data_IF_275160213425
#
_entry.id   IF_275160213425
#
_cell.length_a   1.000
_cell.length_b   1.000
_cell.length_c   1.000
_cell.angle_alpha   90.00
_cell.angle_beta   90.00
_cell.angle_gamma   90.00
#
_symmetry.space_group_name_H-M   'P 1'
#
loop_
_entity.id
_entity.type
_entity.pdbx_description
1 polymer ?
#
# COMPACT_ATOMS: atom_id res chain seq x y z
N UNK A 1 -70.66 27.40 36.16
CA UNK A 1 -69.01 27.91 36.51
C UNK A 1 -68.36 27.23 37.42
N UNK A 2 -67.05 26.98 37.52
CA UNK A 2 -66.34 27.12 38.44
C UNK A 2 -66.26 26.30 39.77
N UNK A 3 -65.64 25.68 40.60
CA UNK A 3 -64.03 25.83 40.91
C UNK A 3 -63.78 24.17 41.83
N UNK A 4 -62.73 23.39 41.06
CA UNK A 4 -61.49 23.84 41.12
C UNK A 4 -61.31 23.80 42.79
N UNK A 5 -60.36 23.34 43.45
CA UNK A 5 -59.30 22.21 43.69
C UNK A 5 -58.51 22.11 45.45
N UNK A 6 -57.94 20.85 45.57
CA UNK A 6 -56.83 20.88 46.15
C UNK A 6 -56.26 19.54 46.43
N UNK A 7 -55.55 19.30 44.95
CA UNK A 7 -54.45 18.10 45.36
C UNK A 7 -53.34 18.23 45.93
N UNK A 8 -52.40 16.96 46.34
CA UNK A 8 -51.33 16.88 47.62
C UNK A 8 -50.20 18.10 46.53
N UNK A 9 -49.01 17.92 46.92
CA UNK A 9 -48.00 19.02 46.19
C UNK A 9 -47.36 18.14 45.65
N UNK A 10 -46.67 19.18 44.79
CA UNK A 10 -45.64 18.66 44.17
C UNK A 10 -44.00 18.26 44.45
N UNK A 11 -43.59 17.03 44.26
CA UNK A 11 -41.80 17.27 44.00
C UNK A 11 -41.11 17.72 43.55
N UNK A 12 -40.37 18.27 44.37
CA UNK A 12 -39.22 19.62 43.43
C UNK A 12 -38.18 19.01 42.49
N UNK A 13 -38.39 19.73 41.73
CA UNK A 13 -37.44 20.15 40.18
C UNK A 13 -36.23 20.04 40.37
N UNK A 14 -35.09 19.30 40.17
CA UNK A 14 -33.26 19.73 40.56
C UNK A 14 -32.95 18.88 39.14
N UNK A 15 -32.50 20.46 38.44
CA UNK A 15 -31.62 19.48 37.18
C UNK A 15 -30.42 18.73 37.15
N UNK A 16 -30.63 17.90 36.64
CA UNK A 16 -29.09 17.38 35.91
C UNK A 16 -29.04 16.97 34.78
N UNK A 17 -29.68 18.08 33.48
CA UNK A 17 -28.31 18.15 32.58
C UNK A 17 -27.15 17.95 32.52
N UNK A 18 -26.36 16.44 32.80
CA UNK A 18 -25.08 16.38 32.19
C UNK A 18 -24.89 15.40 31.28
N UNK A 19 -24.93 15.95 30.14
CA UNK A 19 -23.41 15.72 29.43
C UNK A 19 -23.55 14.25 28.99
N UNK A 20 -24.35 13.48 28.52
CA UNK A 20 -23.84 12.78 27.28
C UNK A 20 -23.00 13.35 26.52
N UNK A 21 -21.31 13.37 26.90
CA UNK A 21 -20.22 13.52 26.06
C UNK A 21 -20.75 12.43 24.76
N UNK A 22 -21.37 13.46 23.64
CA UNK A 22 -20.71 12.79 22.34
C UNK A 22 -19.33 12.45 22.28
N UNK A 23 -19.03 11.22 22.37
CA UNK A 23 -18.12 10.99 21.57
C UNK A 23 -17.91 10.64 20.31
N UNK A 24 -17.59 12.37 19.74
CA UNK A 24 -17.36 12.75 18.41
C UNK A 24 -16.41 11.54 18.14
N UNK A 25 -16.75 10.61 17.38
CA UNK A 25 -15.48 9.64 16.52
C UNK A 25 -15.42 10.32 15.67
N UNK A 26 -14.64 11.27 15.88
CA UNK A 26 -12.90 11.66 14.88
C UNK A 26 -12.80 11.54 13.96
N UNK A 27 -13.93 11.14 12.60
CA UNK A 27 -13.35 10.38 11.24
C UNK A 27 -11.55 10.25 11.44
N UNK A 28 -11.24 9.65 11.50
CA UNK A 28 -9.93 9.73 11.65
C UNK A 28 -9.45 9.79 9.79
N UNK A 29 -8.83 11.13 9.99
CA UNK A 29 -7.76 11.38 9.05
C UNK A 29 -7.35 10.63 8.08
N UNK A 30 -7.92 10.37 7.05
CA UNK A 30 -7.47 9.45 5.98
C UNK A 30 -6.50 10.12 5.06
N UNK A 31 -5.79 9.79 4.68
CA UNK A 31 -4.40 10.36 3.91
C UNK A 31 -4.18 9.48 2.60
N UNK A 32 -4.48 10.47 1.38
CA UNK A 32 -4.46 10.18 0.21
C UNK A 32 -3.09 10.00 -0.92
N UNK A 33 -2.83 8.79 -1.58
CA UNK A 33 -1.42 8.71 -1.84
C UNK A 33 -1.41 7.73 -3.20
N UNK A 34 -1.56 8.60 -4.47
CA UNK A 34 -1.23 7.71 -5.53
C UNK A 34 0.13 6.78 -5.40
N UNK A 35 0.18 5.84 -4.97
CA UNK A 35 1.58 5.24 -4.95
C UNK A 35 1.81 4.57 -6.24
N UNK A 36 1.13 4.22 -7.57
CA UNK A 36 2.03 4.13 -8.85
C UNK A 36 2.37 5.25 -9.41
N UNK A 37 1.60 6.29 -9.57
CA UNK A 37 2.31 7.50 -10.00
C UNK A 37 3.71 7.91 -9.62
N UNK A 38 2.98 7.77 -8.00
CA UNK A 38 4.25 8.73 -6.86
C UNK A 38 5.73 7.56 -7.64
N UNK A 39 5.56 6.61 -7.55
CA UNK A 39 6.49 5.55 -7.83
C UNK A 39 7.30 5.92 -9.20
N UNK A 40 6.65 5.69 -10.28
CA UNK A 40 6.82 5.97 -11.36
C UNK A 40 7.22 7.45 -11.89
N UNK A 41 6.83 8.58 -11.52
CA UNK A 41 7.79 9.91 -11.47
C UNK A 41 9.10 9.66 -11.44
N UNK A 42 8.85 9.33 -9.63
CA UNK A 42 9.93 9.18 -8.93
C UNK A 42 11.47 8.57 -9.63
N UNK A 43 10.76 7.24 -10.21
CA UNK A 43 11.95 6.21 -11.02
C UNK A 43 12.22 6.96 -12.56
N UNK A 44 11.08 7.48 -13.43
CA UNK A 44 11.66 8.24 -14.23
C UNK A 44 12.19 9.17 -14.50
N UNK A 45 12.12 10.25 -13.75
CA UNK A 45 12.82 11.36 -13.37
C UNK A 45 14.20 11.24 -12.82
N UNK A 46 14.61 10.54 -12.00
CA UNK A 46 15.52 9.95 -11.65
C UNK A 46 16.47 8.89 -11.58
N UNK A 47 16.47 8.15 -13.00
CA UNK A 47 17.23 7.97 -13.35
C UNK A 47 16.74 6.12 -14.32
N UNK A 48 15.85 6.08 -13.58
CA UNK A 48 15.36 4.38 -14.58
C UNK A 48 14.76 4.30 -15.77
N UNK A 49 14.62 5.68 -16.17
CA UNK A 49 14.74 5.96 -17.76
C UNK A 49 15.52 5.54 -18.67
N UNK A 50 16.79 5.68 -17.80
CA UNK A 50 18.31 5.16 -18.52
C UNK A 50 18.78 3.47 -17.54
N UNK A 51 18.17 3.02 -17.38
CA UNK A 51 18.81 1.35 -16.12
C UNK A 51 19.36 2.48 -14.86
N UNK A 52 19.58 3.36 -14.93
CA UNK A 52 20.50 3.89 -13.94
C UNK A 52 19.89 4.00 -12.20
N UNK A 53 20.08 2.55 -11.65
CA UNK A 53 19.52 2.18 -10.65
C UNK A 53 20.19 2.98 -9.62
N UNK A 54 21.61 3.26 -9.57
CA UNK A 54 22.36 3.80 -8.67
C UNK A 54 22.07 5.69 -8.51
N UNK A 55 21.65 6.20 -9.52
CA UNK A 55 21.03 7.70 -9.25
C UNK A 55 20.14 7.99 -8.94
N UNK A 56 18.88 6.37 -8.77
CA UNK A 56 17.48 6.48 -8.30
C UNK A 56 17.82 6.37 -6.72
N UNK A 57 18.48 5.87 -6.62
CA UNK A 57 19.19 5.26 -4.98
C UNK A 57 19.82 6.73 -4.15
N UNK A 58 20.68 7.39 -5.10
CA UNK A 58 21.03 8.34 -4.44
C UNK A 58 20.06 9.13 -4.44
N UNK A 59 19.05 9.46 -5.10
CA UNK A 59 17.82 10.36 -4.79
C UNK A 59 16.99 9.92 -3.53
N UNK A 60 16.52 8.64 -3.65
CA UNK A 60 15.83 8.33 -2.67
C UNK A 60 16.30 8.24 -1.26
N UNK A 61 17.88 8.72 -1.09
CA UNK A 61 18.31 8.59 0.01
C UNK A 61 18.76 10.55 0.39
N UNK A 62 18.75 10.93 -0.62
CA UNK A 62 18.27 12.32 -0.77
C UNK A 62 16.86 12.72 -0.21
N UNK A 63 16.07 12.58 -0.68
CA UNK A 63 14.26 12.65 -0.49
C UNK A 63 14.22 12.18 1.11
N UNK A 64 14.42 11.40 1.18
CA UNK A 64 14.60 10.66 2.74
C UNK A 64 15.23 11.66 3.80
N UNK A 65 16.53 12.17 3.70
CA UNK A 65 17.12 13.09 4.52
C UNK A 65 15.85 14.57 4.40
N UNK A 66 15.38 14.87 3.09
CA UNK A 66 14.75 15.80 3.78
C UNK A 66 13.66 16.00 4.37
N UNK A 67 12.85 14.81 3.70
CA UNK A 67 11.65 14.10 4.85
C UNK A 67 11.51 14.52 6.25
N UNK A 68 12.83 13.44 6.72
CA UNK A 68 13.18 13.41 8.47
C UNK A 68 13.43 14.85 8.52
N UNK A 69 14.41 15.72 8.03
CA UNK A 69 14.60 17.17 8.32
C UNK A 69 13.26 18.09 8.73
N UNK A 70 12.10 17.74 7.45
CA UNK A 70 11.09 18.45 7.81
C UNK A 70 10.01 17.88 8.47
N UNK A 71 9.94 16.38 9.17
CA UNK A 71 8.99 15.44 10.23
C UNK A 71 9.56 16.35 11.19
N UNK A 72 10.72 17.03 11.53
CA UNK A 72 11.63 16.85 12.87
C UNK A 72 11.73 15.57 13.47
N UNK A 73 11.97 14.50 12.53
CA UNK A 73 12.17 13.22 12.97
C UNK A 73 13.70 12.75 12.74
N UNK A 74 14.39 13.25 13.53
CA UNK A 74 15.72 12.59 12.96
C UNK A 74 16.07 11.64 14.19
N UNK A 75 17.20 10.91 13.90
CA UNK A 75 17.75 9.27 14.58
C UNK A 75 18.97 10.36 15.79
N UNK A 76 18.62 11.51 16.40
CA UNK A 76 19.60 11.98 17.08
C UNK A 76 20.55 12.83 16.63
N UNK A 77 21.50 13.75 16.99
CA UNK A 77 22.59 14.66 16.64
C UNK A 77 23.56 14.00 17.61
N UNK A 78 24.58 13.39 16.59
CA UNK A 78 25.61 12.68 16.95
C UNK A 78 25.79 11.03 17.40
N UNK A 79 24.72 10.99 18.60
CA UNK A 79 24.71 8.99 19.03
C UNK A 79 23.51 9.03 18.30
N UNK A 80 23.19 7.80 17.45
CA UNK A 80 22.23 6.90 16.92
C UNK A 80 21.10 6.66 17.62
N UNK A 81 19.86 7.04 17.52
CA UNK A 81 18.79 6.95 18.29
C UNK A 81 17.77 6.45 17.36
N UNK A 82 17.71 4.85 17.67
CA UNK A 82 16.83 4.68 16.30
C UNK A 82 15.03 5.13 16.73
N UNK A 83 14.41 5.90 16.00
CA UNK A 83 12.97 6.18 16.17
C UNK A 83 12.21 4.96 15.25
N UNK A 84 11.50 4.29 15.61
CA UNK A 84 10.41 3.42 14.57
C UNK A 84 9.41 4.21 14.61
N UNK A 85 8.69 3.90 13.30
CA UNK A 85 7.47 4.48 12.43
C UNK A 85 6.72 3.38 12.69
N UNK A 86 6.01 4.37 13.95
CA UNK A 86 4.24 3.34 14.14
C UNK A 86 3.09 4.28 14.00
N UNK A 87 2.02 3.39 14.40
CA UNK A 87 0.94 3.92 13.81
C UNK A 87 0.28 5.46 14.60
N UNK A 88 0.74 4.97 15.75
CA UNK A 88 0.66 6.61 16.50
C UNK A 88 2.06 7.67 16.08
N UNK A 89 2.89 7.40 15.24
CA UNK A 89 3.84 8.39 14.39
C UNK A 89 3.51 8.95 13.61
N UNK A 90 2.11 7.91 12.65
CA UNK A 90 1.83 8.72 11.35
C UNK A 90 0.88 9.80 11.61
N UNK A 91 1.12 11.26 11.89
CA UNK A 91 1.02 12.03 11.97
C UNK A 91 0.63 12.73 10.73
N UNK A 92 1.26 12.55 9.64
CA UNK A 92 1.02 13.39 8.48
C UNK A 92 1.56 12.60 7.36
N UNK A 93 1.05 12.91 6.42
CA UNK A 93 1.51 11.79 4.89
C UNK A 93 2.60 11.88 4.60
N UNK A 94 3.79 12.73 5.11
CA UNK A 94 5.06 12.36 4.82
C UNK A 94 5.61 11.87 5.64
N UNK A 95 4.99 10.73 6.91
CA UNK A 95 5.79 9.51 7.33
C UNK A 95 5.45 8.22 6.18
N UNK A 96 4.48 7.91 5.58
CA UNK A 96 4.35 7.09 4.80
C UNK A 96 5.56 7.47 3.41
N UNK A 97 5.24 8.32 2.94
CA UNK A 97 6.47 8.86 1.84
C UNK A 97 7.55 8.44 2.52
N UNK A 98 7.99 8.79 3.95
CA UNK A 98 9.67 8.04 4.51
C UNK A 98 9.25 6.58 4.31
N UNK A 99 8.62 5.54 5.01
CA UNK A 99 8.44 4.35 4.48
C UNK A 99 8.65 4.08 3.28
N UNK A 100 7.27 4.56 2.31
CA UNK A 100 8.00 3.92 0.81
C UNK A 100 8.86 4.55 0.05
N UNK A 101 9.66 5.52 0.78
CA UNK A 101 11.18 5.99 0.41
C UNK A 101 12.45 4.90 0.28
N UNK A 102 11.88 4.72 1.94
CA UNK A 102 13.25 3.32 2.31
C UNK A 102 12.60 2.25 2.00
N UNK A 103 11.67 1.40 1.42
CA UNK A 103 11.58 0.41 0.79
C UNK A 103 11.95 0.41 -0.85
N UNK A 104 11.69 1.69 -1.41
CA UNK A 104 12.38 1.91 -3.07
C UNK A 104 13.85 1.95 -2.90
N UNK A 105 14.67 2.72 -2.04
CA UNK A 105 16.14 2.80 -1.65
C UNK A 105 16.60 0.98 -1.55
N UNK A 106 16.36 0.95 -0.92
CA UNK A 106 15.87 -0.79 -0.72
C UNK A 106 16.17 -1.71 -2.07
N UNK A 107 15.18 -1.74 -2.84
CA UNK A 107 14.64 -2.28 -3.70
C UNK A 107 15.90 -1.77 -5.08
N UNK A 108 16.06 -0.53 -5.03
CA UNK A 108 16.76 -0.51 -5.96
C UNK A 108 18.42 -0.79 -5.80
N UNK A 109 18.63 -0.61 -4.42
CA UNK A 109 20.10 -1.08 -4.28
C UNK A 109 19.98 -2.79 -4.88
N UNK A 110 18.73 -3.41 -4.43
CA UNK A 110 18.95 -4.93 -4.87
C UNK A 110 19.37 -4.96 -6.11
N UNK A 111 18.56 -4.07 -7.00
CA UNK A 111 18.41 -3.72 -8.65
C UNK A 111 19.62 -3.90 -9.05
N UNK A 112 20.30 -2.62 -8.49
CA UNK A 112 21.83 -2.03 -9.03
C UNK A 112 22.81 -3.41 -8.80
N UNK A 113 22.22 -4.49 -7.89
CA UNK A 113 23.30 -5.36 -8.03
C UNK A 113 23.00 -6.22 -9.04
N UNK A 114 21.54 -6.83 -9.04
CA UNK A 114 21.11 -7.54 -9.65
C UNK A 114 21.53 -7.52 -11.43
N UNK A 115 21.54 -5.98 -11.85
CA UNK A 115 22.06 -5.64 -12.91
C UNK A 115 23.48 -5.74 -13.51
N UNK A 116 24.38 -5.89 -12.40
CA UNK A 116 26.01 -5.94 -11.82
C UNK A 116 25.95 -7.70 -12.53
N UNK A 117 25.08 -8.76 -12.65
CA UNK A 117 25.26 -9.85 -12.98
C UNK A 117 25.98 -10.25 -11.89
N UNK A 118 25.48 -10.73 -10.20
CA UNK A 118 26.16 -10.81 -8.85
C UNK A 118 26.62 -12.36 -8.99
N UNK A 119 27.82 -12.58 -8.03
CA UNK A 119 28.44 -13.90 -8.40
C UNK A 119 27.66 -14.54 -6.99
N UNK A 120 27.73 -15.80 -6.47
CA UNK A 120 26.92 -16.31 -5.44
C UNK A 120 27.01 -15.66 -4.10
N UNK A 121 28.25 -14.84 -3.30
CA UNK A 121 28.43 -13.70 -2.43
C UNK A 121 27.64 -12.58 -2.32
N UNK A 122 27.59 -12.27 -3.77
CA UNK A 122 27.10 -10.98 -4.02
C UNK A 122 25.65 -11.20 -4.35
N UNK A 123 24.93 -12.41 -4.23
CA UNK A 123 23.75 -12.58 -4.61
C UNK A 123 22.76 -12.81 -3.58
N UNK A 124 23.54 -13.50 -2.55
CA UNK A 124 23.51 -13.15 -1.29
C UNK A 124 22.95 -11.89 -0.25
N UNK A 125 24.15 -11.17 -0.95
CA UNK A 125 23.43 -9.60 -0.50
C UNK A 125 22.88 -8.61 -1.02
N UNK A 126 22.76 -9.62 -2.69
CA UNK A 126 21.40 -8.42 -3.50
C UNK A 126 19.82 -9.52 -2.77
N UNK A 127 20.10 -10.38 -2.42
CA UNK A 127 18.38 -11.09 -1.61
C UNK A 127 18.35 -10.66 -0.49
N UNK A 128 19.58 -10.33 0.48
CA UNK A 128 19.52 -8.76 1.74
C UNK A 128 19.22 -8.16 1.84
N UNK A 129 19.12 -7.32 0.06
CA UNK A 129 18.47 -6.52 0.05
C UNK A 129 17.01 -6.19 -0.85
N UNK A 130 16.32 -7.16 -1.17
CA UNK A 130 15.19 -7.38 -1.66
C UNK A 130 14.35 -7.85 -0.19
N UNK A 131 15.43 -8.68 0.95
CA UNK A 131 14.06 -8.78 2.28
C UNK A 131 13.59 -7.78 2.81
N UNK A 132 15.32 -6.28 2.81
CA UNK A 132 14.77 -4.90 3.41
C UNK A 132 13.76 -4.29 2.66
N UNK A 133 13.80 -4.42 1.40
CA UNK A 133 12.68 -3.78 0.72
C UNK A 133 11.11 -4.60 0.86
N UNK A 134 11.21 -5.76 1.12
CA UNK A 134 10.07 -5.92 1.45
C UNK A 134 9.26 -5.39 2.76
N UNK A 135 10.43 -5.74 3.85
CA UNK A 135 10.48 -5.45 5.49
C UNK A 135 9.43 -3.96 4.86
N UNK A 136 10.35 -3.39 4.51
CA UNK A 136 9.41 -1.51 4.66
C UNK A 136 8.07 -1.44 3.45
N UNK A 137 8.01 -2.52 2.60
CA UNK A 137 6.58 -2.14 1.95
C UNK A 137 5.75 -2.81 2.60
N UNK A 138 6.04 -3.82 3.47
CA UNK A 138 4.68 -4.40 4.20
C UNK A 138 4.45 -3.54 5.45
N UNK A 139 4.93 -2.86 5.94
CA UNK A 139 5.12 -1.71 6.92
C UNK A 139 4.23 -0.26 6.56
N UNK A 140 4.34 -0.13 5.09
CA UNK A 140 3.86 0.89 4.12
C UNK A 140 2.72 0.30 4.10
N UNK A 141 2.18 -0.62 3.54
CA UNK A 141 0.85 -1.23 3.04
C UNK A 141 0.66 -1.34 4.61
N UNK A 142 0.71 -1.94 5.57
CA UNK A 142 0.15 -1.67 7.32
C UNK A 142 -0.29 -0.36 7.19
N UNK A 143 0.60 0.55 7.38
CA UNK A 143 0.03 1.55 7.34
C UNK A 143 -0.66 2.65 6.66
N UNK A 144 -0.56 2.45 5.43
CA UNK A 144 -2.15 2.69 4.81
C UNK A 144 -2.79 2.11 4.57
N UNK A 145 -3.33 0.92 4.86
CA UNK A 145 -4.73 0.12 5.32
C UNK A 145 -5.09 0.91 6.92
N UNK A 146 -4.56 1.56 7.39
CA UNK A 146 -5.13 2.32 8.91
C UNK A 146 -4.70 3.71 8.80
N UNK A 147 -4.40 4.54 7.95
CA UNK A 147 -3.68 5.83 8.04
C UNK A 147 -4.43 6.19 6.43
N UNK A 148 -4.53 5.28 5.97
CA UNK A 148 -4.77 5.57 3.78
C UNK A 148 -6.67 5.14 4.05
N UNK A 149 -6.82 5.97 2.43
CA UNK A 149 -8.28 6.28 2.41
C UNK A 149 -7.99 4.54 1.31
N UNK A 150 -9.96 4.38 0.97
CA UNK A 150 -9.50 3.09 0.77
C UNK A 150 -8.55 2.57 -0.41
N UNK A 151 -8.59 3.46 -1.52
CA UNK A 151 -7.17 4.02 -2.49
C UNK A 151 -6.36 3.87 -2.29
N UNK A 152 -5.23 4.32 -1.49
CA UNK A 152 -3.95 4.37 -0.57
C UNK A 152 -3.92 3.32 -0.46
N UNK A 153 -4.86 2.79 -0.01
CA UNK A 153 -4.52 1.14 0.97
C UNK A 153 -4.68 -0.11 -0.04
N UNK A 154 -5.39 -0.26 -1.21
CA UNK A 154 -5.10 -1.20 -2.09
C UNK A 154 -3.86 -0.97 -2.88
N UNK A 155 -3.43 0.70 -3.32
CA UNK A 155 -2.26 0.65 -4.24
C UNK A 155 -1.33 0.20 -3.34
N UNK A 156 -1.44 0.23 -1.65
CA UNK A 156 0.09 0.39 -1.30
C UNK A 156 0.13 -1.29 -0.78
N UNK A 157 -1.06 -2.30 -0.58
CA UNK A 157 -0.81 -3.48 -0.95
C UNK A 157 -0.41 -4.54 -2.48
N UNK A 158 -1.22 -3.94 -3.39
CA UNK A 158 -0.37 -3.96 -4.85
C UNK A 158 1.12 -3.72 -4.95
N UNK A 159 1.72 -2.60 -4.50
CA UNK A 159 3.00 -2.23 -4.26
C UNK A 159 4.01 -3.56 -3.27
N UNK A 160 3.09 -3.75 -2.18
CA UNK A 160 3.82 -4.72 -1.25
C UNK A 160 4.07 -6.31 -1.79
N UNK A 161 2.76 -6.75 -2.72
CA UNK A 161 2.68 -7.72 -2.76
C UNK A 161 3.61 -8.05 -4.64
N UNK A 162 4.33 -7.02 -5.12
CA UNK A 162 4.99 -6.93 -6.38
C UNK A 162 6.45 -7.08 -5.47
N UNK A 163 6.47 -6.24 -4.67
CA UNK A 163 7.84 -6.40 -3.42
C UNK A 163 8.51 -7.71 -3.44
N UNK A 164 7.43 -8.02 -2.68
CA UNK A 164 7.21 -9.71 -2.12
C UNK A 164 6.96 -10.61 -3.54
N UNK A 165 6.18 -10.75 -4.15
CA UNK A 165 6.47 -11.48 -5.66
C UNK A 165 7.81 -11.63 -6.11
N UNK A 166 8.74 -10.32 -6.12
CA UNK A 166 9.78 -9.92 -6.78
C UNK A 166 11.01 -10.66 -6.07
N UNK A 167 11.23 -10.51 -4.44
CA UNK A 167 12.33 -11.36 -3.79
C UNK A 167 11.98 -12.62 -4.15
N UNK A 168 10.82 -13.23 -3.90
CA UNK A 168 10.07 -14.79 -3.95
C UNK A 168 10.92 -15.54 -5.12
N UNK A 169 10.34 -14.57 -6.62
CA UNK A 169 10.74 -14.97 -7.87
C UNK A 169 12.76 -15.10 -7.67
N UNK A 170 13.01 -14.21 -7.31
CA UNK A 170 14.85 -14.22 -7.46
C UNK A 170 15.38 -15.00 -6.31
N UNK A 171 14.77 -15.66 -5.29
CA UNK A 171 14.97 -16.70 -4.32
C UNK A 171 15.07 -18.15 -4.99
N UNK A 172 13.95 -18.10 -6.06
CA UNK A 172 14.26 -19.42 -6.72
C UNK A 172 13.59 -20.52 -5.91
N UNK A 173 12.75 -20.21 -4.44
CA UNK A 173 12.49 -21.49 -3.51
C UNK A 173 11.17 -21.32 -3.37
N UNK A 174 10.41 -20.39 -3.58
CA UNK A 174 8.52 -20.63 -4.01
C UNK A 174 8.30 -19.81 -4.93
N UNK A 175 8.18 -20.29 -5.97
CA UNK A 175 7.27 -19.81 -7.19
C UNK A 175 6.04 -19.59 -7.19
N UNK A 176 5.55 -20.76 -6.60
CA UNK A 176 4.37 -20.81 -6.63
C UNK A 176 3.74 -19.21 -5.15
N UNK A 177 4.16 -18.91 -4.44
CA UNK A 177 4.01 -17.92 -4.12
C UNK A 177 4.53 -16.97 -4.80
N UNK A 178 5.69 -16.63 -5.56
CA UNK A 178 6.16 -15.47 -6.48
C UNK A 178 4.85 -14.52 -7.15
N UNK A 179 3.90 -15.82 -8.23
CA UNK A 179 3.31 -16.01 -8.93
C UNK A 179 2.11 -15.75 -8.41
N UNK A 180 1.53 -16.12 -7.24
CA UNK A 180 0.00 -15.49 -6.68
C UNK A 180 0.60 -13.84 -6.26
N UNK A 181 1.51 -13.48 -5.16
CA UNK A 181 1.89 -12.00 -5.23
C UNK A 181 1.97 -10.93 -6.64
N UNK A 182 2.35 -11.93 -8.03
CA UNK A 182 2.39 -11.08 -8.93
C UNK A 182 0.46 -11.03 -9.70
N UNK A 183 -0.01 -12.06 -9.43
CA UNK A 183 -1.58 -12.15 -9.71
C UNK A 183 -1.96 -10.98 -9.00
N UNK A 184 -1.90 -11.02 -7.53
CA UNK A 184 -2.09 -10.05 -6.76
C UNK A 184 -1.64 -8.45 -7.34
N UNK A 185 -0.83 -8.37 -7.69
CA UNK A 185 -0.60 -7.15 -8.03
C UNK A 185 -1.26 -6.75 -9.60
N UNK A 186 -1.63 -7.76 -10.42
CA UNK A 186 -2.27 -7.82 -11.89
C UNK A 186 -3.85 -7.21 -11.26
N UNK A 187 -4.34 -8.22 -10.24
CA UNK A 187 -5.66 -7.91 -10.49
C UNK A 187 -5.73 -6.16 -9.20
N UNK A 188 -5.12 -6.07 -8.60
CA UNK A 188 -5.55 -4.52 -7.91
C UNK A 188 -5.22 -3.38 -9.16
N UNK A 189 -4.05 -3.35 -9.98
CA UNK A 189 -4.29 -2.70 -11.05
C UNK A 189 -5.28 -2.28 -12.08
N UNK A 190 -5.86 -3.72 -12.44
CA UNK A 190 -6.26 -3.73 -13.37
C UNK A 190 -7.92 -3.27 -13.07
N UNK A 191 -8.11 -3.95 -11.85
CA UNK A 191 -9.36 -3.17 -10.46
C UNK A 191 -9.40 -1.15 -10.94
N UNK A 192 -8.07 -0.86 -10.36
CA UNK A 192 -7.52 0.42 -10.44
C UNK A 192 -7.97 1.31 -11.21
N UNK A 193 -7.56 0.42 -12.44
CA UNK A 193 -7.41 0.86 -14.02
C UNK A 193 -8.75 1.40 -14.69
N UNK A 194 -9.87 0.87 -14.30
CA UNK A 194 -11.31 0.83 -14.77
C UNK A 194 -11.81 2.29 -14.28
N UNK A 195 -11.60 2.52 -13.13
CA UNK A 195 -11.93 3.53 -12.20
C UNK A 195 -10.74 5.22 -11.96
N UNK A 196 -10.23 4.69 -12.42
CA UNK A 196 -9.07 6.23 -13.07
C UNK A 196 -9.38 7.12 -14.32
N UNK A 197 -9.06 8.31 -14.10
CA UNK A 197 -8.44 8.50 -15.59
C UNK A 197 -7.27 8.33 -16.02
N UNK A 198 -7.48 8.64 -17.79
CA UNK A 198 -6.47 8.07 -18.35
C UNK A 198 -5.15 7.39 -18.22
N UNK A 199 -4.69 8.47 -17.61
CA UNK A 199 -2.92 8.57 -16.97
C UNK A 199 -2.86 7.43 -15.72
N UNK A 200 -3.90 7.24 -15.38
CA UNK A 200 -3.88 6.04 -14.29
C UNK A 200 -4.49 4.57 -14.91
N UNK A 201 -4.93 5.11 -15.81
CA UNK A 201 -4.82 3.74 -16.97
C UNK A 201 -3.98 2.99 -17.34
N UNK A 202 -2.79 4.63 -18.20
CA UNK A 202 -2.00 3.89 -18.45
C UNK A 202 -0.72 3.54 -17.43
N UNK A 203 -0.84 4.00 -16.33
CA UNK A 203 0.44 3.59 -15.20
C UNK A 203 0.29 2.41 -15.21
N UNK A 204 -1.44 2.15 -14.64
CA UNK A 204 -1.68 0.79 -14.41
C UNK A 204 -1.93 -0.30 -15.40
N UNK A 205 -1.53 -0.08 -16.73
CA UNK A 205 -1.24 -1.23 -17.88
C UNK A 205 -0.19 -1.09 -17.96
N UNK A 206 0.49 -0.09 -17.68
CA UNK A 206 2.49 -0.63 -18.19
C UNK A 206 2.67 -1.56 -16.97
N UNK A 207 2.08 -1.01 -15.86
CA UNK A 207 2.71 -1.90 -14.74
C UNK A 207 1.90 -3.59 -14.42
N UNK A 208 1.13 -3.95 -15.41
CA UNK A 208 0.42 -5.21 -15.67
C UNK A 208 1.45 -5.75 -16.64
N UNK A 209 1.67 -5.14 -17.74
CA UNK A 209 2.47 -5.86 -18.84
C UNK A 209 3.95 -5.93 -18.63
N UNK A 210 4.47 -5.08 -17.22
CA UNK A 210 5.58 -5.37 -16.53
C UNK A 210 5.61 -6.68 -15.82
N UNK A 211 4.30 -6.97 -15.00
CA UNK A 211 4.12 -8.40 -13.99
C UNK A 211 3.90 -9.52 -14.93
N UNK A 212 3.37 -9.45 -16.33
CA UNK A 212 3.26 -10.71 -16.97
C UNK A 212 3.67 -11.80 -17.57
N UNK A 213 5.34 -11.35 -17.82
CA UNK A 213 5.95 -11.91 -18.24
C UNK A 213 6.86 -12.97 -16.85
N UNK A 214 6.70 -12.24 -15.45
CA UNK A 214 7.17 -12.98 -14.25
C UNK A 214 5.73 -13.83 -13.83
N UNK A 215 4.82 -13.34 -14.31
CA UNK A 215 3.49 -14.81 -14.12
C UNK A 215 3.73 -16.01 -14.98
N UNK A 216 3.66 -15.64 -16.18
CA UNK A 216 4.29 -16.41 -17.26
C UNK A 216 5.46 -17.30 -17.67
N UNK A 217 6.55 -17.14 -17.07
CA UNK A 217 7.50 -17.82 -16.21
C UNK A 217 7.14 -18.78 -15.17
N UNK A 218 6.31 -18.20 -13.86
CA UNK A 218 6.37 -18.49 -12.93
C UNK A 218 5.29 -20.39 -13.16
N UNK A 219 4.40 -19.50 -14.46
CA UNK A 219 3.29 -20.39 -14.80
C UNK A 219 4.16 -21.65 -15.31
N UNK A 220 5.17 -21.04 -16.46
CA UNK A 220 6.01 -22.66 -17.08
C UNK A 220 6.85 -23.03 -16.04
N UNK A 221 7.26 -22.59 -15.17
CA UNK A 221 8.22 -23.40 -14.43
C UNK A 221 7.40 -24.16 -13.28
N UNK A 222 5.91 -24.10 -12.96
CA UNK A 222 5.23 -24.78 -12.62
C UNK A 222 4.78 -26.02 -13.19
N UNK A 223 4.02 -24.99 -14.39
CA UNK A 223 3.50 -26.17 -15.34
C UNK A 223 4.63 -27.34 -16.21
N UNK A 224 5.84 -26.57 -15.90
CA UNK A 224 6.82 -28.11 -16.54
C UNK A 224 6.75 -29.09 -15.63
N UNK A 225 5.71 -29.25 -14.35
CA UNK A 225 5.14 -30.52 -13.95
C UNK A 225 3.72 -30.46 -14.40
N UNK A 226 3.43 -30.70 -15.54
CA UNK A 226 1.68 -31.24 -16.30
C UNK A 226 1.33 -30.19 -16.30
N UNK A 227 0.69 -29.75 -17.46
CA UNK A 227 -0.37 -29.49 -18.25
C UNK A 227 -1.85 -29.25 -17.01
N UNK A 228 -2.18 -27.71 -16.44
CA UNK A 228 -3.09 -27.36 -15.88
C UNK A 228 -3.23 -25.97 -15.36
N UNK A 229 -3.20 -25.47 -16.53
CA UNK A 229 -3.42 -23.84 -16.98
C UNK A 229 -5.01 -23.27 -16.30
N UNK A 230 -5.81 -24.64 -16.30
CA UNK A 230 -7.23 -24.38 -16.24
C UNK A 230 -7.52 -24.47 -14.73
N UNK A 231 -6.93 -25.38 -13.67
CA UNK A 231 -7.13 -25.77 -12.58
C UNK A 231 -6.16 -24.65 -11.72
N UNK A 232 -5.55 -24.60 -11.91
CA UNK A 232 -4.78 -23.36 -11.35
C UNK A 232 -5.32 -22.02 -10.74
N UNK A 233 -6.47 -21.41 -11.75
CA UNK A 233 -7.05 -20.65 -11.80
C UNK A 233 -7.84 -20.83 -10.65
N UNK A 234 -8.75 -22.06 -10.36
CA UNK A 234 -9.47 -22.33 -8.91
C UNK A 234 -9.06 -22.83 -7.81
N UNK A 235 -8.08 -23.65 -7.99
CA UNK A 235 -7.52 -23.60 -6.29
C UNK A 235 -7.40 -22.23 -5.56
N UNK A 236 -7.12 -21.26 -6.34
CA UNK A 236 -6.06 -20.11 -5.51
C UNK A 236 -7.40 -19.29 -5.12
N UNK A 237 -8.61 -19.42 -5.44
CA UNK A 237 -9.35 -18.46 -5.05
C UNK A 237 -10.71 -18.74 -3.70
N UNK A 238 -9.77 -19.49 -3.14
CA UNK A 238 -10.15 -19.91 -1.93
C UNK A 238 -9.35 -19.93 -0.36
N UNK A 239 -9.65 -18.81 0.46
CA UNK A 239 -8.43 -18.51 2.06
C UNK A 239 -9.05 -17.31 2.21
N UNK A 240 -8.91 -16.96 3.42
CA UNK A 240 -9.18 -15.67 4.27
C UNK A 240 -8.21 -14.71 3.41
N UNK A 241 -7.24 -14.65 3.53
CA UNK A 241 -6.38 -13.36 2.67
C UNK A 241 -6.48 -12.89 1.25
N UNK A 242 -7.26 -13.74 0.58
CA UNK A 242 -8.00 -13.65 -0.54
C UNK A 242 -9.34 -13.03 -0.62
N UNK A 243 -10.52 -13.70 0.59
CA UNK A 243 -11.05 -13.03 0.81
C UNK A 243 -11.27 -11.67 1.30
N UNK A 244 -10.24 -11.20 1.91
CA UNK A 244 -10.17 -9.62 2.66
C UNK A 244 -9.48 -9.10 1.66
N UNK A 245 -8.89 -9.55 0.75
CA UNK A 245 -8.38 -8.71 -0.74
C UNK A 245 -9.28 -8.33 -1.29
N UNK A 246 -9.97 -9.55 -2.10
CA UNK A 246 -11.60 -9.14 -2.64
C UNK A 246 -12.64 -8.19 -1.52
N UNK A 247 -13.17 -8.25 -0.29
CA UNK A 247 -13.43 -7.46 -0.16
C UNK A 247 -13.32 -5.75 -0.03
N UNK A 248 -12.04 -5.55 -0.02
CA UNK A 248 -11.06 -4.64 -0.10
C UNK A 248 -11.31 -4.00 -1.27
N UNK A 249 -11.20 -4.99 -2.68
CA UNK A 249 -11.87 -4.60 -3.63
C UNK A 249 -13.37 -3.87 -4.14
N UNK A 250 -14.18 -4.78 -3.46
CA UNK A 250 -15.61 -4.25 -3.39
C UNK A 250 -16.02 -3.33 -3.18
N UNK A 251 -15.56 -3.19 -1.26
CA UNK A 251 -15.67 -1.87 -0.93
C UNK A 251 -14.81 -0.10 -1.74
N UNK A 252 -14.10 -0.44 -2.33
CA UNK A 252 -13.87 0.24 -3.26
C UNK A 252 -14.26 0.87 -4.46
N UNK A 253 -14.84 -0.73 -4.97
CA UNK A 253 -15.70 -0.62 -6.03
C UNK A 253 -17.23 0.40 -6.13
N UNK A 254 -17.72 -0.12 -4.77
CA UNK A 254 -18.93 0.44 -4.13
C UNK A 254 -18.40 1.80 -4.07
N UNK A 255 -17.43 2.24 -3.13
CA UNK A 255 -17.23 3.93 -2.90
C UNK A 255 -17.31 4.41 -4.00
N UNK A 256 -16.19 4.10 -5.22
CA UNK A 256 -16.44 4.80 -6.49
C UNK A 256 -17.59 5.23 -7.14
N UNK A 257 -18.39 4.08 -7.20
CA UNK A 257 -19.52 3.69 -7.73
C UNK A 257 -20.67 4.75 -7.27
N UNK A 258 -20.37 5.37 -5.86
CA UNK A 258 -21.55 5.92 -4.82
C UNK A 258 -20.99 7.51 -5.31
N UNK A 259 -19.55 7.87 -5.28
CA UNK A 259 -19.24 9.16 -5.83
C UNK A 259 -19.36 9.27 -7.06
N UNK A 260 -19.69 8.10 -8.19
CA UNK A 260 -20.23 8.75 -9.37
C UNK A 260 -21.73 8.69 -9.62
N UNK A 261 -22.25 7.92 -8.75
CA UNK A 261 -23.59 8.51 -8.87
C UNK A 261 -24.43 9.08 -8.09
N UNK A 262 -23.15 10.30 -7.15
CA UNK A 262 -23.71 11.84 -6.45
C UNK A 262 -23.22 12.81 -7.02
N UNK A 263 -22.36 12.63 -8.02
CA UNK A 263 -21.97 13.53 -9.29
C UNK A 263 -23.23 13.35 -9.97
N UNK A 264 -23.65 13.07 -10.51
CA UNK A 264 -24.82 12.44 -11.92
C UNK A 264 -26.22 13.28 -10.92
N UNK A 265 -26.38 12.54 -9.72
CA UNK A 265 -27.93 13.32 -9.04
C UNK A 265 -27.98 14.96 -8.36
N UNK A 266 -26.19 15.46 -9.27
CA UNK A 266 -26.11 17.17 -8.65
C UNK A 266 -26.17 18.02 -9.75
N UNK A 267 -25.95 17.24 -11.17
CA UNK A 267 -26.21 18.24 -12.16
C UNK A 267 -27.67 18.32 -13.47
#
# INVERSE_FOLDING_TARGET
MSKLANQPPPPPSDMDIDSAAAVEEKNPVRFSINVLELMREAQMQHGLRHGDYTRYRRYCTARLRRLYKSLKFLHGRGKYTRRNITESTVTDVRFLHVVFYMAERAWSHAMEKKTAGPNAPQRIYMLGRFRKAVKWAALFSQLCSIKGDSRTSLEAEAYASYMKGTLLFEQEKNIEAAMLNFKNTRTVYEELGKYGGIENQLLCRQRIEEVEPMIGFCSRKLGGSALQEHDLLDMEKEGPAYDLFKAKIEVFSFLTTKEYSGMLKRS
#
